data_IF_510274757827
#
_entry.id   IF_510274757827
#
_cell.length_a   1.000
_cell.length_b   1.000
_cell.length_c   1.000
_cell.angle_alpha   90.00
_cell.angle_beta   90.00
_cell.angle_gamma   90.00
#
_symmetry.space_group_name_H-M   'P 1'
#
loop_
_entity.id
_entity.type
_entity.pdbx_description
1 polymer ?
#
# COMPACT_ATOMS: atom_id res chain seq x y z
N UNK A 1 -0.04 -69.14 -45.60
CA UNK A 1 -1.01 -67.73 -46.38
C UNK A 1 -0.44 -66.35 -45.15
N UNK A 2 0.18 -65.33 -45.83
CA UNK A 2 0.40 -64.96 -44.99
C UNK A 2 -0.49 -63.83 -44.22
N UNK A 3 -0.95 -63.80 -43.21
CA UNK A 3 -1.74 -62.22 -42.84
C UNK A 3 -0.76 -61.48 -41.91
N UNK A 4 -0.62 -60.00 -42.56
CA UNK A 4 -0.01 -58.82 -42.12
C UNK A 4 -0.48 -58.42 -41.54
N UNK A 5 0.04 -58.49 -40.49
CA UNK A 5 -0.65 -57.26 -39.16
C UNK A 5 0.28 -56.71 -38.14
N UNK A 6 1.73 -56.22 -39.28
CA UNK A 6 2.58 -54.89 -38.98
C UNK A 6 2.14 -53.65 -38.93
N UNK A 7 1.24 -53.57 -39.86
CA UNK A 7 1.00 -51.98 -40.58
C UNK A 7 0.06 -51.25 -38.90
N UNK A 8 -0.88 -51.58 -38.13
CA UNK A 8 -1.57 -50.77 -36.97
C UNK A 8 -0.35 -50.39 -36.05
N UNK A 9 0.09 -51.39 -35.44
CA UNK A 9 1.24 -50.69 -34.84
C UNK A 9 2.46 -49.65 -34.83
N UNK A 10 2.60 -49.58 -36.38
CA UNK A 10 3.92 -48.28 -36.75
C UNK A 10 3.23 -47.18 -36.62
N UNK A 11 1.56 -47.25 -36.32
CA UNK A 11 1.00 -45.52 -36.80
C UNK A 11 0.81 -45.24 -35.42
N UNK A 12 0.32 -46.11 -34.64
CA UNK A 12 0.27 -45.97 -32.86
C UNK A 12 1.29 -45.37 -32.82
N UNK A 13 2.60 -46.05 -32.93
CA UNK A 13 3.90 -45.08 -32.52
C UNK A 13 4.59 -43.75 -32.88
N UNK A 14 4.25 -43.85 -34.18
CA UNK A 14 4.35 -42.61 -34.77
C UNK A 14 3.17 -41.30 -34.34
N UNK A 15 2.25 -41.71 -34.08
CA UNK A 15 1.55 -40.65 -33.31
C UNK A 15 2.07 -40.15 -31.93
N UNK A 16 2.46 -41.41 -30.95
CA UNK A 16 2.84 -40.99 -29.51
C UNK A 16 4.20 -39.72 -30.30
N UNK A 17 5.06 -39.85 -30.46
CA UNK A 17 6.10 -39.23 -30.94
C UNK A 17 6.07 -37.49 -31.73
N UNK A 18 4.39 -37.19 -32.43
CA UNK A 18 3.98 -36.30 -33.01
C UNK A 18 3.91 -35.73 -31.38
N UNK A 19 3.22 -36.38 -30.31
CA UNK A 19 2.51 -35.72 -29.56
C UNK A 19 3.57 -34.52 -28.73
N UNK A 20 5.01 -35.11 -28.31
CA UNK A 20 6.22 -34.85 -27.29
C UNK A 20 6.63 -34.13 -27.80
N UNK A 21 6.66 -34.03 -29.30
CA UNK A 21 6.94 -32.38 -30.08
C UNK A 21 6.71 -31.16 -30.18
N UNK A 22 5.14 -30.74 -29.68
CA UNK A 22 4.39 -29.94 -29.61
C UNK A 22 3.98 -29.91 -28.56
N UNK A 23 4.49 -29.93 -27.24
CA UNK A 23 4.47 -29.50 -26.04
C UNK A 23 5.99 -28.62 -26.44
N UNK A 24 5.44 -27.01 -26.23
CA UNK A 24 6.20 -26.05 -25.78
C UNK A 24 6.93 -26.74 -24.57
N UNK A 25 8.59 -26.70 -24.62
CA UNK A 25 8.83 -26.92 -23.59
C UNK A 25 8.73 -26.11 -22.14
N UNK A 26 8.29 -26.53 -21.23
CA UNK A 26 7.75 -25.80 -20.08
C UNK A 26 8.35 -24.66 -19.26
N UNK A 27 9.51 -24.14 -19.81
CA UNK A 27 10.01 -23.61 -19.44
C UNK A 27 9.91 -21.83 -19.34
N UNK A 28 9.38 -21.73 -20.75
CA UNK A 28 8.41 -19.82 -21.25
C UNK A 28 7.13 -20.18 -20.06
N UNK A 29 6.39 -20.91 -20.42
CA UNK A 29 4.78 -20.44 -19.27
C UNK A 29 5.53 -20.53 -18.48
N UNK A 30 5.82 -21.46 -17.44
CA UNK A 30 6.18 -21.12 -16.50
C UNK A 30 7.19 -20.32 -15.67
N UNK A 31 7.69 -19.54 -15.99
CA UNK A 31 8.66 -18.22 -16.39
C UNK A 31 7.83 -16.91 -15.80
N UNK A 32 6.69 -17.17 -16.44
CA UNK A 32 5.72 -15.69 -16.30
C UNK A 32 4.81 -15.99 -14.92
N UNK A 33 5.40 -17.31 -13.93
CA UNK A 33 4.12 -17.83 -12.86
C UNK A 33 4.73 -17.43 -11.77
N UNK A 34 5.87 -16.97 -11.17
CA UNK A 34 6.19 -16.73 -9.76
C UNK A 34 7.61 -15.73 -10.04
N UNK A 35 6.21 -14.09 -10.52
CA UNK A 35 7.79 -13.28 -9.65
C UNK A 35 8.57 -13.25 -8.23
N UNK A 36 9.29 -13.21 -8.19
CA UNK A 36 10.12 -13.87 -6.98
C UNK A 36 9.58 -12.93 -5.59
N UNK A 37 8.57 -13.45 -4.85
CA UNK A 37 7.84 -12.61 -3.77
C UNK A 37 9.05 -12.18 -2.46
N UNK A 38 10.40 -11.70 -3.18
CA UNK A 38 10.83 -11.97 -1.39
C UNK A 38 11.60 -10.68 -1.65
N UNK A 39 11.01 -9.67 -1.54
CA UNK A 39 11.51 -8.23 -0.44
C UNK A 39 10.95 -7.94 0.58
N UNK A 40 9.40 -7.86 0.05
CA UNK A 40 8.38 -7.75 1.49
C UNK A 40 7.42 -8.48 2.10
N UNK A 41 7.48 -8.33 3.20
CA UNK A 41 6.17 -9.02 3.85
C UNK A 41 4.59 -8.08 3.61
N UNK A 42 3.90 -8.60 3.18
CA UNK A 42 2.51 -7.83 2.73
C UNK A 42 2.31 -7.03 4.74
N UNK A 43 2.03 -5.44 4.50
CA UNK A 43 1.41 -4.95 5.76
C UNK A 43 0.54 -3.63 5.25
N UNK A 44 -0.58 -3.57 6.67
CA UNK A 44 -1.29 -3.21 6.73
C UNK A 44 -1.56 -1.81 7.91
N UNK A 45 -1.81 -0.40 7.60
CA UNK A 45 -2.12 0.29 8.52
C UNK A 45 -3.23 1.24 8.47
N UNK A 46 -3.81 1.46 9.16
CA UNK A 46 -5.02 2.58 9.67
C UNK A 46 -5.19 3.67 10.11
N UNK A 47 -5.14 4.94 9.80
CA UNK A 47 -5.28 6.00 9.99
C UNK A 47 -6.71 6.35 10.36
N UNK A 48 -7.24 6.32 11.79
CA UNK A 48 -8.85 6.39 12.06
C UNK A 48 -9.02 7.79 12.83
N UNK A 49 -9.42 8.36 11.86
CA UNK A 49 -10.03 10.24 12.44
C UNK A 49 -11.07 10.00 12.90
N UNK A 50 -11.28 9.61 14.44
CA UNK A 50 -12.15 9.18 15.27
C UNK A 50 -11.96 10.55 16.14
N UNK A 51 -11.20 11.58 16.59
CA UNK A 51 -11.44 12.60 17.37
C UNK A 51 -11.39 13.61 16.22
N UNK A 52 -11.45 14.70 17.39
CA UNK A 52 -11.51 16.67 16.34
C UNK A 52 -12.59 16.46 15.42
N UNK A 53 -12.37 17.33 14.48
CA UNK A 53 -13.52 17.79 13.60
C UNK A 53 -13.47 17.03 11.97
N UNK A 54 -12.18 16.37 11.74
CA UNK A 54 -12.47 15.80 10.74
C UNK A 54 -12.79 14.20 11.33
N UNK A 55 -13.61 13.34 10.49
CA UNK A 55 -14.04 12.34 10.53
C UNK A 55 -13.57 11.29 9.71
N UNK A 56 -13.08 10.20 9.36
CA UNK A 56 -12.88 9.16 8.28
C UNK A 56 -12.08 8.09 8.45
N UNK A 57 -11.66 7.63 7.66
CA UNK A 57 -10.58 6.64 7.74
C UNK A 57 -9.21 6.53 6.41
N UNK A 58 -8.45 6.23 6.72
CA UNK A 58 -7.17 6.08 5.62
C UNK A 58 -6.96 4.59 6.18
N UNK A 59 -6.36 4.00 4.77
CA UNK A 59 -6.13 2.99 5.03
C UNK A 59 -5.14 3.09 4.38
N UNK A 60 -3.35 1.74 4.85
CA UNK A 60 -1.89 1.70 3.68
C UNK A 60 -2.21 0.48 3.79
N UNK A 61 -2.29 -0.03 2.18
CA UNK A 61 -1.70 -2.02 1.62
C UNK A 61 -0.25 -1.77 1.17
N UNK A 62 0.71 -2.28 1.49
CA UNK A 62 2.00 -2.49 1.24
C UNK A 62 1.63 -4.45 1.06
N UNK A 63 2.17 -4.12 -0.23
CA UNK A 63 2.20 -5.63 -1.40
C UNK A 63 3.87 -5.78 -0.95
N UNK A 64 3.51 -7.28 -1.77
CA UNK A 64 5.19 -7.96 -1.70
C UNK A 64 6.19 -7.03 -2.69
N UNK A 65 6.02 -5.99 -3.13
CA UNK A 65 6.93 -5.22 -4.20
C UNK A 65 7.48 -4.24 -3.16
N UNK A 66 6.69 -4.11 -2.15
CA UNK A 66 7.23 -2.52 -1.36
C UNK A 66 6.26 -1.82 -1.70
N UNK A 67 5.56 -1.88 -2.81
CA UNK A 67 4.68 -1.03 -3.20
C UNK A 67 3.73 -0.67 -2.18
N UNK A 68 2.97 0.86 -1.99
CA UNK A 68 2.15 1.14 -0.62
C UNK A 68 0.73 1.59 -1.55
N UNK A 69 -0.02 1.06 -1.37
CA UNK A 69 -1.51 1.77 -1.82
C UNK A 69 -2.24 2.32 -0.50
N UNK A 70 -2.64 3.59 -0.70
CA UNK A 70 -3.22 4.90 0.24
C UNK A 70 -4.66 4.52 -0.05
N UNK A 71 -5.66 4.55 0.39
CA UNK A 71 -7.00 4.91 0.39
C UNK A 71 -7.64 5.31 1.81
N UNK A 72 -8.79 6.38 1.55
CA UNK A 72 -9.42 6.73 2.19
C UNK A 72 -10.61 7.14 1.93
N UNK A 73 -11.32 7.73 2.78
CA UNK A 73 -12.87 8.30 3.00
C UNK A 73 -13.13 9.35 4.23
N UNK A 74 -13.14 10.60 4.14
CA UNK A 74 -13.59 11.65 5.15
C UNK A 74 -15.38 11.58 5.13
N UNK A 75 -16.05 11.49 6.01
CA UNK A 75 -17.85 11.79 5.87
C UNK A 75 -17.52 13.33 6.95
N UNK A 76 -16.89 13.94 7.53
CA UNK A 76 -16.63 15.09 7.83
C UNK A 76 -15.33 15.55 7.92
N UNK A 77 -15.48 17.42 8.00
CA UNK A 77 -14.15 18.08 7.66
C UNK A 77 -13.41 18.65 6.84
N UNK A 78 -14.60 18.61 5.43
CA UNK A 78 -14.59 19.17 3.98
C UNK A 78 -15.51 19.90 3.79
N UNK A 79 -15.62 21.38 4.63
CA UNK A 79 -17.02 21.65 4.37
C UNK A 79 -16.59 23.05 3.18
N UNK A 80 -15.33 23.47 3.16
CA UNK A 80 -15.24 24.12 2.21
C UNK A 80 -14.47 23.32 0.49
N UNK A 81 -15.42 24.01 -0.01
CA UNK A 81 -15.12 22.94 -1.52
C UNK A 81 -14.38 23.89 -2.37
N UNK A 82 -14.09 24.81 -1.91
CA UNK A 82 -12.80 26.13 -2.86
C UNK A 82 -11.33 25.79 -2.13
N UNK A 83 -11.29 25.00 -0.34
CA UNK A 83 -10.10 24.74 0.09
C UNK A 83 -8.87 23.64 -0.66
N UNK A 84 -7.62 24.11 -0.35
CA UNK A 84 -6.71 23.32 -1.42
C UNK A 84 -6.93 22.14 0.19
N UNK A 85 -7.24 20.87 0.28
CA UNK A 85 -6.59 19.98 1.13
C UNK A 85 -5.57 19.11 0.50
N UNK A 86 -4.87 18.89 1.50
CA UNK A 86 -3.72 17.57 1.99
C UNK A 86 -3.89 16.93 2.86
N UNK A 87 -2.83 15.82 3.07
CA UNK A 87 -2.36 14.79 3.25
C UNK A 87 -1.09 13.99 3.59
N UNK A 88 -0.68 14.21 4.89
CA UNK A 88 0.57 13.99 5.04
C UNK A 88 0.87 13.01 6.10
N UNK A 89 2.07 12.26 6.39
CA UNK A 89 2.57 11.17 7.01
C UNK A 89 3.57 11.93 7.67
N UNK A 90 3.17 12.01 9.40
CA UNK A 90 4.57 12.95 10.18
C UNK A 90 4.81 11.76 10.83
N UNK A 91 6.23 12.41 11.75
CA UNK A 91 6.77 11.54 13.17
C UNK A 91 6.14 11.74 14.54
N UNK A 92 6.33 11.24 15.01
CA UNK A 92 5.99 11.54 16.47
C UNK A 92 5.89 12.77 16.88
N UNK A 93 6.42 13.74 16.63
CA UNK A 93 6.59 15.37 16.82
C UNK A 93 6.13 15.93 15.76
N UNK A 94 4.76 15.49 15.03
CA UNK A 94 4.53 16.15 13.84
C UNK A 94 5.61 17.11 12.78
N UNK A 95 6.48 16.41 12.50
CA UNK A 95 7.44 16.73 11.66
C UNK A 95 6.69 15.69 10.36
N UNK A 96 7.16 16.26 9.42
CA UNK A 96 6.59 16.21 8.12
C UNK A 96 7.58 14.53 7.77
N UNK A 97 6.89 13.77 7.10
CA UNK A 97 8.17 12.77 6.41
C UNK A 97 7.32 11.98 5.12
N UNK A 98 5.81 11.95 4.77
CA UNK A 98 5.42 12.02 3.27
C UNK A 98 4.58 13.21 3.26
N UNK A 99 4.84 14.12 2.17
CA UNK A 99 3.45 14.59 1.64
C UNK A 99 2.80 13.44 0.61
N UNK A 100 1.87 12.94 0.85
CA UNK A 100 0.72 12.70 -0.03
C UNK A 100 -0.45 13.40 -0.91
N UNK A 101 -0.16 14.62 -0.73
CA UNK A 101 -1.12 15.32 -1.32
C UNK A 101 -2.05 15.19 -2.70
N UNK A 102 -0.58 15.30 -3.80
CA UNK A 102 -0.31 15.93 -5.09
C UNK A 102 -1.18 14.09 -5.79
N UNK A 103 -0.26 13.01 -5.02
CA UNK A 103 -0.92 11.69 -5.42
C UNK A 103 -2.51 11.50 -4.86
N UNK A 104 -3.25 11.94 -3.85
CA UNK A 104 -4.26 11.28 -3.50
C UNK A 104 -5.64 12.55 -4.06
N UNK A 105 -5.24 13.49 -4.55
CA UNK A 105 -5.95 14.38 -4.76
C UNK A 105 -7.45 14.48 -3.91
N UNK A 106 -7.26 14.94 -2.88
CA UNK A 106 -8.43 14.75 -1.89
C UNK A 106 -9.27 15.95 -2.25
N UNK A 107 -11.00 15.36 -2.80
CA UNK A 107 -11.70 16.06 -3.33
C UNK A 107 -13.03 15.91 -2.15
N UNK A 108 -13.34 17.32 -1.53
CA UNK A 108 -14.77 17.50 -1.11
C UNK A 108 -15.85 17.02 -2.06
N UNK A 109 -16.88 16.40 -0.98
CA UNK A 109 -18.21 15.88 -1.76
C UNK A 109 -19.62 16.84 -1.95
N UNK A 110 -19.12 17.80 -1.07
CA UNK A 110 -20.09 19.43 -1.24
C UNK A 110 -20.89 18.60 0.23
N UNK A 111 -21.07 17.30 0.61
CA UNK A 111 -21.78 17.45 2.26
C UNK A 111 -20.67 17.42 3.44
N UNK A 112 -19.40 17.39 3.44
CA UNK A 112 -18.79 18.22 4.52
C UNK A 112 -17.65 17.03 4.81
N UNK A 113 -17.95 15.54 3.77
CA UNK A 113 -17.11 15.04 3.22
C UNK A 113 -16.07 14.70 2.66
N UNK A 114 -15.50 13.92 1.90
CA UNK A 114 -14.69 13.63 0.89
C UNK A 114 -15.41 12.67 -0.16
N UNK A 115 -15.13 12.67 -1.31
CA UNK A 115 -15.00 11.34 -2.20
C UNK A 115 -14.33 10.28 -1.69
N UNK A 116 -14.68 9.47 -2.24
CA UNK A 116 -12.87 8.32 -1.64
C UNK A 116 -12.27 8.58 -3.19
N UNK A 117 -10.60 8.35 -2.52
CA UNK A 117 -9.92 8.53 -2.78
C UNK A 117 -8.81 7.24 -2.57
N UNK A 118 -7.76 7.06 -3.56
CA UNK A 118 -6.65 5.62 -3.72
C UNK A 118 -5.77 5.76 -4.72
N UNK A 119 -4.24 6.17 -4.11
CA UNK A 119 -3.51 5.90 -4.87
C UNK A 119 -2.38 5.19 -4.80
N UNK A 120 -1.02 4.70 -5.39
CA UNK A 120 -0.13 3.77 -4.94
C UNK A 120 0.89 4.88 -5.12
N UNK A 121 1.83 4.49 -4.04
CA UNK A 121 2.72 5.57 -3.40
C UNK A 121 3.80 4.47 -3.33
N UNK A 122 5.33 4.98 -4.07
CA UNK A 122 6.59 3.91 -3.64
C UNK A 122 6.84 4.22 -2.40
N UNK A 123 6.36 4.31 -1.58
CA UNK A 123 7.19 4.48 0.27
C UNK A 123 6.77 3.74 1.20
N UNK A 124 8.16 2.74 2.01
CA UNK A 124 7.89 2.09 2.74
C UNK A 124 7.29 2.28 3.91
N UNK A 125 5.96 1.26 4.33
CA UNK A 125 5.36 1.54 5.50
C UNK A 125 6.24 0.59 6.37
N UNK A 126 6.53 -0.77 6.62
CA UNK A 126 7.01 -1.63 6.94
C UNK A 126 7.60 -3.15 6.09
N UNK A 127 7.96 -3.09 5.06
CA UNK A 127 8.86 -3.80 4.34
C UNK A 127 10.27 -4.30 4.82
N UNK A 128 10.88 -3.66 5.61
CA UNK A 128 12.36 -3.41 5.75
C UNK A 128 12.34 -2.35 6.86
N UNK A 129 14.02 -2.63 8.08
CA UNK A 129 14.19 -1.60 8.53
C UNK A 129 14.30 -0.38 8.31
N UNK A 130 13.58 0.26 8.05
CA UNK A 130 13.21 2.32 7.48
C UNK A 130 11.53 1.78 7.25
N UNK A 131 10.85 1.06 7.35
CA UNK A 131 9.40 1.35 7.23
C UNK A 131 9.26 2.19 8.37
N UNK A 132 8.09 3.16 8.22
CA UNK A 132 8.07 4.25 9.33
C UNK A 132 6.71 3.87 10.01
N UNK A 133 5.99 2.54 10.03
CA UNK A 133 4.69 2.05 10.76
C UNK A 133 5.57 2.24 12.50
N UNK A 134 6.15 1.47 12.90
CA UNK A 134 6.84 1.34 14.00
C UNK A 134 8.07 1.73 14.36
N UNK A 135 8.84 2.10 13.58
CA UNK A 135 10.33 2.93 13.68
C UNK A 135 10.40 4.01 14.58
N UNK A 136 10.78 4.02 15.59
CA UNK A 136 11.38 4.79 16.28
C UNK A 136 12.74 5.72 15.47
N UNK A 137 12.10 6.69 14.90
CA UNK A 137 13.31 7.37 14.15
C UNK A 137 14.32 8.16 14.31
N UNK A 138 13.39 8.38 16.09
CA UNK A 138 14.83 9.17 16.93
C UNK A 138 15.24 8.48 18.20
N UNK A 139 16.57 7.95 18.71
CA UNK A 139 16.84 7.58 19.08
C UNK A 139 16.85 8.40 20.79
N UNK A 140 16.92 9.41 20.85
CA UNK A 140 16.49 10.30 21.96
C UNK A 140 15.69 10.41 22.35
N UNK A 141 14.71 10.51 23.66
CA UNK A 141 13.62 10.85 24.14
C UNK A 141 13.66 12.58 24.05
N UNK A 142 13.30 12.91 22.73
CA UNK A 142 13.28 14.38 22.66
C UNK A 142 11.77 14.86 22.80
N UNK A 143 12.04 15.57 24.42
CA UNK A 143 10.61 16.69 24.05
C UNK A 143 10.29 17.21 22.50
N UNK A 144 8.87 16.64 21.82
CA UNK A 144 8.66 17.48 21.12
C UNK A 144 7.84 19.14 20.94
N UNK A 145 8.14 18.92 22.72
CA UNK A 145 8.22 20.27 23.06
C UNK A 145 9.17 20.86 23.74
N UNK A 146 9.27 22.22 23.84
CA UNK A 146 10.68 22.92 25.05
C UNK A 146 10.35 22.95 26.46
N UNK A 147 9.14 21.87 26.81
CA UNK A 147 8.60 22.29 28.13
C UNK A 147 9.90 21.06 28.99
N UNK A 148 10.79 20.54 28.79
CA UNK A 148 11.31 19.20 29.53
C UNK A 148 10.68 17.87 30.20
N UNK A 149 9.40 18.00 29.97
CA UNK A 149 8.27 16.57 30.42
C UNK A 149 8.30 15.28 29.13
N UNK A 150 9.05 14.73 29.67
CA UNK A 150 9.02 13.24 29.08
C UNK A 150 8.52 12.76 29.50
N UNK A 151 7.33 12.97 27.84
CA UNK A 151 6.04 12.14 27.37
C UNK A 151 5.99 10.77 27.19
N UNK A 152 5.05 10.17 26.66
CA UNK A 152 4.95 8.79 26.01
C UNK A 152 5.03 8.92 24.97
N UNK A 153 5.96 8.49 23.69
CA UNK A 153 5.92 8.45 22.40
C UNK A 153 4.25 8.11 22.23
N UNK A 154 4.19 8.89 20.86
CA UNK A 154 3.08 8.51 19.97
C UNK A 154 3.50 7.73 18.39
N UNK A 155 2.62 6.65 18.31
CA UNK A 155 2.70 6.58 16.82
C UNK A 155 3.36 7.50 15.91
N UNK A 156 3.80 7.35 14.63
CA UNK A 156 3.80 8.23 13.58
C UNK A 156 2.52 8.61 13.22
N UNK A 157 1.83 9.58 12.92
CA UNK A 157 0.53 9.62 12.51
C UNK A 157 0.78 10.17 11.31
N UNK A 158 -0.94 10.52 11.26
CA UNK A 158 -1.26 11.08 9.99
C UNK A 158 -1.97 12.63 9.76
N UNK A 159 -1.96 13.48 9.15
CA UNK A 159 -2.50 14.60 9.52
C UNK A 159 -3.37 14.79 7.36
N UNK A 160 -4.10 15.65 7.97
CA UNK A 160 -5.13 16.25 7.28
C UNK A 160 -4.74 17.73 7.08
N UNK A 161 -4.48 18.19 5.63
CA UNK A 161 -4.66 19.95 5.81
C UNK A 161 -5.77 20.76 5.04
N UNK A 162 -5.91 22.20 5.40
CA UNK A 162 -6.57 22.72 4.33
C UNK A 162 -5.81 24.20 4.61
N UNK A 163 -5.66 24.06 3.11
CA UNK A 163 -4.93 25.77 2.72
C UNK A 163 -3.43 25.53 3.03
N UNK A 164 -3.00 24.40 3.11
CA UNK A 164 -1.66 24.16 3.92
C UNK A 164 -1.43 23.90 5.64
N UNK A 165 -2.42 24.17 6.43
CA UNK A 165 -2.80 24.22 7.69
C UNK A 165 -2.87 23.11 8.53
N UNK A 166 -2.59 22.65 9.60
CA UNK A 166 -3.08 21.54 10.17
C UNK A 166 -4.68 21.14 10.26
N UNK A 167 -5.50 20.36 9.92
CA UNK A 167 -6.82 20.21 10.70
C UNK A 167 -7.19 18.79 10.95
N UNK A 168 -6.32 18.07 10.94
CA UNK A 168 -7.15 17.11 11.64
C UNK A 168 -5.47 15.74 11.84
N UNK A 169 -5.69 14.94 12.88
CA UNK A 169 -4.95 13.99 12.86
C UNK A 169 -5.20 12.78 13.79
N UNK A 170 -4.02 11.73 12.87
CA UNK A 170 -5.06 10.44 13.48
C UNK A 170 -3.64 9.68 13.87
N UNK A 171 -3.38 8.88 14.41
CA UNK A 171 -2.27 7.92 15.46
C UNK A 171 -2.46 6.68 13.74
N UNK A 172 -1.50 6.23 13.85
CA UNK A 172 -0.79 4.80 12.77
C UNK A 172 -1.29 3.44 13.21
N UNK A 173 -1.67 2.74 13.13
CA UNK A 173 -2.01 1.52 13.63
C UNK A 173 -2.19 0.34 12.63
N UNK A 174 -1.09 -0.49 13.16
CA UNK A 174 -0.97 -2.16 12.24
C UNK A 174 -1.93 -2.59 12.84
#
# INVERSE_FOLDING_TARGET
MMRRFALPTFFVLLSLIAISLALPSDTELLSHTFEKRNDCQCSFAIADFNSGSVKGVVTFSQDETGCTEVAGIFSRGFNDTHASYGFQIVDECGRELFDLSSGLNITPDGCGGTNAFRHKFNINIDCNSNGFLTKVLHNDKRNCHSNNKLRKRLPNGAITTQNGQSSGYAGLTK
#
